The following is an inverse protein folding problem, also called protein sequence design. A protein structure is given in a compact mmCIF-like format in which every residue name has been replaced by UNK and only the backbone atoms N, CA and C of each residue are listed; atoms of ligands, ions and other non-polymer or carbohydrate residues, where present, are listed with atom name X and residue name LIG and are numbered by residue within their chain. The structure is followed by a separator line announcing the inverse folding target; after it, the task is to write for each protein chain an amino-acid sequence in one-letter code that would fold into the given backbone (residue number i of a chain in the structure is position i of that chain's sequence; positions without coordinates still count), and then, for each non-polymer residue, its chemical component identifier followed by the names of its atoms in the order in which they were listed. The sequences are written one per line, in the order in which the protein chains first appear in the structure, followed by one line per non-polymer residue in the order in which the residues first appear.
data_IF_575960454659
#
_entry.id   IF_575960454659
#
_cell.length_a   1.000
_cell.length_b   1.000
_cell.length_c   1.000
_cell.angle_alpha   90.00
_cell.angle_beta   90.00
_cell.angle_gamma   90.00
#
_symmetry.space_group_name_H-M   'P 1'
#
loop_
_entity.id
_entity.type
_entity.pdbx_description
1 polymer ?
2 polymer ?
3 non-polymer ?
4 non-polymer ?
5 non-polymer ?
6 non-polymer ?
7 water ?
#
# COMPACT_ATOMS: atom_id res chain seq x y z
N UNK A 1 -4.77 23.93 1.27
CA UNK A 1 -5.96 23.29 1.93
C UNK A 1 -6.13 23.78 3.34
N UNK A 2 -6.88 23.00 4.14
CA UNK A 2 -7.24 23.39 5.50
C UNK A 2 -6.01 23.42 6.42
N UNK A 3 -4.91 22.77 6.02
CA UNK A 3 -3.72 22.64 6.86
C UNK A 3 -2.68 23.67 6.44
N UNK A 4 -3.01 24.50 5.44
CA UNK A 4 -2.14 25.54 4.88
C UNK A 4 -1.54 26.50 5.92
N UNK A 5 -2.30 26.82 6.97
CA UNK A 5 -1.87 27.81 7.97
C UNK A 5 -1.05 27.17 9.12
N UNK A 6 -0.92 25.83 9.17
CA UNK A 6 -0.20 25.21 10.24
C UNK A 6 1.23 24.80 9.81
N UNK A 7 2.17 25.00 10.73
CA UNK A 7 3.59 24.76 10.50
C UNK A 7 3.80 23.30 10.15
N UNK A 8 4.75 23.06 9.23
CA UNK A 8 5.11 21.69 8.81
C UNK A 8 5.42 20.84 10.05
N UNK A 9 6.24 21.39 10.96
CA UNK A 9 6.70 20.57 12.09
C UNK A 9 5.51 20.26 13.01
N UNK A 10 4.62 21.24 13.15
CA UNK A 10 3.38 21.12 13.99
C UNK A 10 2.45 20.06 13.41
N UNK A 11 2.35 19.99 12.07
CA UNK A 11 1.58 18.96 11.39
C UNK A 11 2.19 17.58 11.68
N UNK A 12 3.52 17.49 11.66
CA UNK A 12 4.18 16.18 11.91
C UNK A 12 3.98 15.76 13.38
N UNK A 13 4.20 16.69 14.30
CA UNK A 13 3.93 16.46 15.72
C UNK A 13 2.52 15.88 15.92
N UNK A 14 1.53 16.51 15.28
CA UNK A 14 0.10 16.19 15.45
C UNK A 14 -0.26 14.89 14.74
N UNK A 15 0.40 14.58 13.61
CA UNK A 15 0.26 13.25 13.01
C UNK A 15 0.65 12.15 14.01
N UNK A 16 1.74 12.36 14.73
CA UNK A 16 2.26 11.41 15.73
C UNK A 16 1.27 11.25 16.91
N UNK A 17 0.69 12.37 17.35
CA UNK A 17 -0.35 12.38 18.38
C UNK A 17 -1.60 11.59 17.93
N UNK A 18 -2.08 11.88 16.71
CA UNK A 18 -3.20 11.26 16.14
C UNK A 18 -2.98 9.75 16.11
N UNK A 19 -1.77 9.32 15.69
CA UNK A 19 -1.46 7.90 15.61
C UNK A 19 -1.66 7.26 17.01
N UNK A 20 -1.14 7.90 18.04
CA UNK A 20 -1.24 7.39 19.43
C UNK A 20 -2.71 7.34 19.90
N UNK A 21 -3.53 8.25 19.35
CA UNK A 21 -4.93 8.32 19.72
C UNK A 21 -5.79 7.42 18.83
N UNK A 22 -5.17 6.73 17.86
CA UNK A 22 -5.87 5.95 16.85
C UNK A 22 -6.89 6.78 16.05
N UNK A 23 -6.53 8.04 15.82
CA UNK A 23 -7.31 8.97 15.00
C UNK A 23 -6.73 9.06 13.57
N UNK A 24 -7.00 8.03 12.76
CA UNK A 24 -6.23 7.83 11.54
C UNK A 24 -6.69 8.81 10.44
N UNK A 25 -7.95 9.23 10.43
CA UNK A 25 -8.38 10.31 9.48
C UNK A 25 -7.66 11.65 9.74
N UNK A 26 -7.54 12.04 10.99
CA UNK A 26 -6.76 13.21 11.41
C UNK A 26 -5.28 13.06 11.01
N UNK A 27 -4.73 11.86 11.23
CA UNK A 27 -3.35 11.52 10.91
C UNK A 27 -3.09 11.76 9.42
N UNK A 28 -4.03 11.29 8.62
CA UNK A 28 -3.89 11.35 7.20
C UNK A 28 -4.03 12.80 6.74
N UNK A 29 -4.96 13.55 7.35
CA UNK A 29 -5.18 14.96 7.02
C UNK A 29 -3.93 15.78 7.33
N UNK A 30 -3.31 15.52 8.49
CA UNK A 30 -2.11 16.21 8.88
C UNK A 30 -0.94 15.88 7.92
N UNK A 31 -0.79 14.62 7.56
CA UNK A 31 0.33 14.26 6.67
C UNK A 31 0.08 14.77 5.24
N UNK A 32 -1.17 14.82 4.81
CA UNK A 32 -1.48 15.42 3.55
C UNK A 32 -0.97 16.86 3.58
N UNK A 33 -1.26 17.58 4.70
CA UNK A 33 -0.90 18.98 4.86
C UNK A 33 0.60 19.16 4.82
N UNK A 34 1.32 18.25 5.51
CA UNK A 34 2.78 18.20 5.52
C UNK A 34 3.32 18.02 4.08
N UNK A 35 2.73 17.08 3.34
CA UNK A 35 3.17 16.81 2.00
C UNK A 35 3.03 18.10 1.17
N UNK A 36 1.89 18.77 1.33
CA UNK A 36 1.55 19.93 0.48
C UNK A 36 2.43 21.16 0.79
N UNK A 37 3.25 21.10 1.85
CA UNK A 37 4.25 22.14 2.11
C UNK A 37 5.32 22.14 1.01
N UNK A 38 5.46 21.00 0.32
CA UNK A 38 6.29 20.92 -0.87
C UNK A 38 7.70 20.40 -0.62
N UNK A 39 8.09 20.23 0.65
CA UNK A 39 9.40 19.64 0.94
C UNK A 39 9.29 18.08 0.80
N UNK A 40 10.42 17.43 0.47
CA UNK A 40 10.56 15.97 0.49
C UNK A 40 10.33 15.48 1.95
N UNK A 41 9.97 14.20 2.08
CA UNK A 41 9.73 13.60 3.37
C UNK A 41 10.95 12.77 3.77
N UNK A 42 11.22 12.76 5.07
CA UNK A 42 12.17 11.83 5.67
C UNK A 42 11.58 10.42 5.69
N UNK A 43 12.42 9.44 6.02
CA UNK A 43 11.97 8.07 6.15
C UNK A 43 10.80 7.95 7.13
N UNK A 44 10.97 8.55 8.32
CA UNK A 44 9.93 8.50 9.35
C UNK A 44 8.64 9.17 8.83
N UNK A 45 8.76 10.35 8.21
CA UNK A 45 7.61 11.06 7.61
C UNK A 45 6.90 10.24 6.53
N UNK A 46 7.65 9.56 5.63
CA UNK A 46 7.05 8.64 4.66
C UNK A 46 6.24 7.57 5.40
N UNK A 47 6.84 6.97 6.45
CA UNK A 47 6.12 5.93 7.18
C UNK A 47 4.80 6.50 7.77
N UNK A 48 4.80 7.75 8.28
CA UNK A 48 3.62 8.26 8.93
C UNK A 48 2.50 8.42 7.91
N UNK A 49 2.85 8.91 6.72
CA UNK A 49 1.95 9.09 5.60
C UNK A 49 1.28 7.77 5.24
N UNK A 50 2.09 6.73 5.07
CA UNK A 50 1.62 5.45 4.60
C UNK A 50 0.70 4.80 5.65
N UNK A 51 1.17 4.79 6.89
CA UNK A 51 0.39 4.22 7.98
C UNK A 51 -0.97 4.92 8.08
N UNK A 52 -1.01 6.25 8.01
CA UNK A 52 -2.27 6.96 8.15
C UNK A 52 -3.27 6.46 7.09
N UNK A 53 -2.91 6.64 5.82
CA UNK A 53 -3.81 6.34 4.75
C UNK A 53 -4.13 4.82 4.72
N UNK A 54 -3.14 4.00 5.12
CA UNK A 54 -3.37 2.57 5.15
C UNK A 54 -4.49 2.20 6.12
N UNK A 55 -4.49 2.90 7.25
CA UNK A 55 -5.48 2.67 8.27
C UNK A 55 -6.83 3.16 7.75
N UNK A 56 -6.87 4.34 7.13
CA UNK A 56 -8.10 4.89 6.61
C UNK A 56 -8.70 3.96 5.57
N UNK A 57 -7.91 3.62 4.56
CA UNK A 57 -8.42 2.82 3.43
C UNK A 57 -8.73 1.39 3.89
N UNK A 58 -8.04 0.91 4.94
CA UNK A 58 -8.35 -0.40 5.56
C UNK A 58 -9.78 -0.52 6.09
N UNK A 59 -10.24 0.51 6.80
CA UNK A 59 -11.64 0.55 7.28
C UNK A 59 -12.66 0.52 6.16
N UNK A 60 -12.38 1.28 5.09
CA UNK A 60 -13.19 1.40 3.88
C UNK A 60 -13.27 0.03 3.15
N UNK A 61 -12.10 -0.61 2.96
CA UNK A 61 -12.02 -1.89 2.24
C UNK A 61 -12.86 -2.97 2.97
N UNK A 62 -12.65 -3.09 4.28
CA UNK A 62 -13.38 -4.03 5.13
C UNK A 62 -14.89 -3.74 5.02
N UNK A 63 -15.28 -2.46 5.15
CA UNK A 63 -16.70 -2.11 5.05
C UNK A 63 -17.26 -2.46 3.67
N UNK A 64 -16.51 -2.14 2.62
CA UNK A 64 -16.86 -2.46 1.19
C UNK A 64 -17.17 -3.95 1.00
N UNK A 65 -16.31 -4.79 1.58
CA UNK A 65 -16.40 -6.23 1.43
C UNK A 65 -17.66 -6.75 2.13
N UNK A 66 -17.95 -6.23 3.35
CA UNK A 66 -19.18 -6.56 4.04
C UNK A 66 -20.37 -6.20 3.14
N UNK A 67 -20.43 -4.95 2.69
CA UNK A 67 -21.55 -4.52 1.86
C UNK A 67 -21.65 -5.32 0.56
N UNK A 68 -20.54 -5.52 -0.14
CA UNK A 68 -20.50 -6.21 -1.45
C UNK A 68 -21.06 -7.64 -1.31
N UNK A 69 -20.66 -8.32 -0.24
CA UNK A 69 -21.13 -9.67 0.07
C UNK A 69 -22.66 -9.69 0.31
N UNK A 70 -23.17 -8.70 1.04
CA UNK A 70 -24.60 -8.61 1.27
C UNK A 70 -25.31 -8.38 -0.07
N UNK A 71 -24.77 -7.45 -0.86
CA UNK A 71 -25.26 -7.17 -2.20
C UNK A 71 -25.27 -8.44 -3.08
N UNK A 72 -24.17 -9.20 -3.07
CA UNK A 72 -24.10 -10.45 -3.86
C UNK A 72 -25.22 -11.39 -3.41
N UNK A 73 -25.40 -11.54 -2.09
CA UNK A 73 -26.45 -12.40 -1.53
C UNK A 73 -27.84 -11.99 -2.04
N UNK A 74 -28.15 -10.68 -1.98
CA UNK A 74 -29.48 -10.16 -2.35
C UNK A 74 -29.82 -10.42 -3.82
N UNK A 75 -28.82 -10.77 -4.64
CA UNK A 75 -29.00 -11.09 -6.06
C UNK A 75 -28.95 -12.60 -6.33
N UNK A 83 -35.06 -3.69 -2.79
CA UNK A 83 -34.96 -2.34 -3.34
C UNK A 83 -33.50 -1.88 -3.40
N UNK A 84 -33.25 -0.57 -3.62
CA UNK A 84 -31.94 -0.10 -4.07
C UNK A 84 -30.91 0.17 -2.97
N UNK A 85 -31.30 0.02 -1.71
CA UNK A 85 -30.52 0.62 -0.62
C UNK A 85 -29.14 -0.04 -0.49
N UNK A 86 -29.07 -1.38 -0.65
CA UNK A 86 -27.85 -2.11 -0.45
C UNK A 86 -26.80 -1.61 -1.45
N UNK A 87 -27.22 -1.50 -2.70
CA UNK A 87 -26.32 -1.05 -3.81
C UNK A 87 -25.98 0.43 -3.60
N UNK A 88 -26.96 1.23 -3.23
CA UNK A 88 -26.72 2.67 -2.98
C UNK A 88 -25.62 2.86 -1.93
N UNK A 89 -25.73 2.10 -0.82
CA UNK A 89 -24.87 2.28 0.30
C UNK A 89 -23.48 1.71 -0.04
N UNK A 90 -23.45 0.57 -0.76
CA UNK A 90 -22.15 0.01 -1.22
C UNK A 90 -21.46 1.03 -2.15
N UNK A 91 -22.22 1.64 -3.06
CA UNK A 91 -21.73 2.70 -3.97
C UNK A 91 -21.20 3.91 -3.18
N UNK A 92 -21.80 4.24 -2.04
CA UNK A 92 -21.40 5.39 -1.22
C UNK A 92 -20.01 5.13 -0.61
N UNK A 93 -19.85 3.93 -0.04
CA UNK A 93 -18.60 3.51 0.61
C UNK A 93 -17.51 3.38 -0.45
N UNK A 94 -17.85 2.80 -1.59
CA UNK A 94 -16.93 2.63 -2.73
C UNK A 94 -16.41 4.01 -3.21
N UNK A 95 -17.31 4.98 -3.36
CA UNK A 95 -16.95 6.30 -3.83
C UNK A 95 -16.01 6.97 -2.83
N UNK A 96 -16.27 6.82 -1.52
CA UNK A 96 -15.35 7.35 -0.49
C UNK A 96 -13.96 6.69 -0.59
N UNK A 97 -13.94 5.36 -0.67
CA UNK A 97 -12.71 4.58 -0.86
C UNK A 97 -11.93 5.08 -2.09
N UNK A 98 -12.65 5.24 -3.21
CA UNK A 98 -12.04 5.73 -4.44
C UNK A 98 -11.46 7.14 -4.21
N UNK A 99 -12.18 7.96 -3.43
CA UNK A 99 -11.74 9.30 -3.12
C UNK A 99 -10.41 9.33 -2.39
N UNK A 100 -10.27 8.49 -1.36
CA UNK A 100 -9.01 8.35 -0.60
C UNK A 100 -7.86 7.90 -1.50
N UNK A 101 -8.10 6.87 -2.31
CA UNK A 101 -7.07 6.33 -3.21
C UNK A 101 -6.65 7.45 -4.16
N UNK A 102 -7.63 8.19 -4.68
CA UNK A 102 -7.35 9.25 -5.61
C UNK A 102 -6.50 10.34 -4.97
N UNK A 103 -6.80 10.66 -3.69
CA UNK A 103 -6.10 11.65 -2.94
C UNK A 103 -4.63 11.24 -2.79
N UNK A 104 -4.41 9.96 -2.48
CA UNK A 104 -3.04 9.46 -2.21
C UNK A 104 -2.25 9.47 -3.53
N UNK A 105 -2.87 8.97 -4.58
CA UNK A 105 -2.26 8.97 -5.91
C UNK A 105 -1.91 10.40 -6.30
N UNK A 106 -2.77 11.35 -5.88
CA UNK A 106 -2.59 12.76 -6.17
C UNK A 106 -1.33 13.27 -5.52
N UNK A 107 -1.06 12.81 -4.27
CA UNK A 107 0.05 13.30 -3.57
C UNK A 107 1.35 12.74 -4.19
N UNK A 108 1.32 11.47 -4.55
CA UNK A 108 2.45 10.79 -5.18
C UNK A 108 2.77 11.46 -6.52
N UNK A 109 1.75 11.83 -7.30
CA UNK A 109 1.97 12.48 -8.59
C UNK A 109 2.30 13.98 -8.44
N UNK A 110 1.90 14.60 -7.31
CA UNK A 110 2.03 16.07 -7.15
C UNK A 110 2.61 16.42 -5.79
N UNK A 111 3.91 16.23 -5.56
CA UNK A 111 4.91 15.86 -6.56
C UNK A 111 5.95 14.93 -5.93
N UNK A 112 5.52 13.96 -5.11
CA UNK A 112 6.46 13.17 -4.27
C UNK A 112 7.39 12.30 -5.13
N UNK A 113 6.82 11.65 -6.14
CA UNK A 113 7.59 10.66 -6.90
C UNK A 113 8.68 11.38 -7.72
N UNK A 114 8.30 12.47 -8.39
CA UNK A 114 9.22 13.10 -9.33
C UNK A 114 10.44 13.69 -8.59
N UNK A 115 10.30 14.02 -7.29
CA UNK A 115 11.41 14.58 -6.50
C UNK A 115 12.14 13.51 -5.68
N UNK A 116 11.71 12.25 -5.74
CA UNK A 116 12.37 11.15 -5.04
C UNK A 116 13.48 10.53 -5.91
N UNK A 117 14.72 10.73 -5.50
CA UNK A 117 15.89 10.20 -6.23
C UNK A 117 16.50 8.99 -5.54
N UNK A 118 16.49 8.99 -4.20
CA UNK A 118 17.05 7.86 -3.40
C UNK A 118 16.22 6.61 -3.63
N UNK A 119 16.87 5.44 -3.67
CA UNK A 119 16.19 4.17 -3.88
C UNK A 119 15.12 4.01 -2.80
N UNK A 120 15.47 4.30 -1.55
CA UNK A 120 14.60 4.05 -0.38
C UNK A 120 13.36 4.95 -0.45
N UNK A 121 13.51 6.18 -0.95
CA UNK A 121 12.32 7.02 -1.11
C UNK A 121 11.49 6.58 -2.35
N UNK A 122 12.16 6.53 -3.50
CA UNK A 122 11.52 6.22 -4.81
C UNK A 122 10.74 4.90 -4.76
N UNK A 123 11.39 3.83 -4.28
CA UNK A 123 10.75 2.52 -4.26
C UNK A 123 9.53 2.56 -3.33
N UNK A 124 9.65 3.28 -2.21
CA UNK A 124 8.59 3.37 -1.21
C UNK A 124 7.34 3.98 -1.82
N UNK A 125 7.52 5.09 -2.55
CA UNK A 125 6.43 5.84 -3.20
C UNK A 125 5.80 5.08 -4.37
N UNK A 126 6.63 4.41 -5.20
CA UNK A 126 6.12 3.63 -6.29
C UNK A 126 5.37 2.39 -5.79
N UNK A 127 5.85 1.77 -4.71
CA UNK A 127 5.08 0.72 -4.09
C UNK A 127 3.69 1.23 -3.68
N UNK A 128 3.65 2.39 -3.00
CA UNK A 128 2.38 3.02 -2.54
C UNK A 128 1.47 3.20 -3.76
N UNK A 129 2.04 3.71 -4.85
CA UNK A 129 1.28 3.93 -6.11
C UNK A 129 0.62 2.61 -6.51
N UNK A 130 1.42 1.54 -6.62
CA UNK A 130 0.91 0.21 -6.98
C UNK A 130 -0.19 -0.25 -6.04
N UNK A 131 0.04 -0.11 -4.73
CA UNK A 131 -0.93 -0.43 -3.66
C UNK A 131 -2.28 0.32 -3.89
N UNK A 132 -2.24 1.65 -4.06
CA UNK A 132 -3.51 2.44 -4.11
C UNK A 132 -4.25 2.17 -5.45
N UNK A 133 -3.54 1.90 -6.55
CA UNK A 133 -4.21 1.37 -7.79
C UNK A 133 -4.78 -0.04 -7.56
N UNK A 134 -4.11 -0.82 -6.72
CA UNK A 134 -4.56 -2.19 -6.36
C UNK A 134 -5.88 -2.08 -5.59
N UNK A 135 -5.97 -1.09 -4.69
CA UNK A 135 -7.18 -0.88 -3.92
C UNK A 135 -8.30 -0.47 -4.89
N UNK A 136 -8.01 0.41 -5.86
CA UNK A 136 -9.01 0.72 -6.87
C UNK A 136 -9.44 -0.53 -7.62
N UNK A 137 -8.47 -1.36 -7.99
CA UNK A 137 -8.75 -2.59 -8.77
C UNK A 137 -9.72 -3.51 -8.02
N UNK A 138 -9.62 -3.59 -6.68
CA UNK A 138 -10.42 -4.53 -5.88
C UNK A 138 -11.91 -4.21 -6.05
N UNK A 139 -12.26 -2.95 -6.40
CA UNK A 139 -13.66 -2.52 -6.47
C UNK A 139 -14.04 -2.12 -7.91
N UNK A 140 -13.14 -2.29 -8.89
CA UNK A 140 -13.37 -1.93 -10.34
C UNK A 140 -14.16 -3.03 -11.08
N UNK A 141 -15.22 -2.61 -11.78
CA UNK A 141 -16.02 -3.50 -12.61
C UNK A 141 -16.24 -2.91 -14.01
N UNK A 142 -15.71 -1.72 -14.28
CA UNK A 142 -16.06 -0.93 -15.49
C UNK A 142 -15.04 -1.13 -16.60
N UNK A 143 -15.11 -0.28 -17.64
CA UNK A 143 -14.23 -0.34 -18.82
C UNK A 143 -12.83 0.23 -18.51
N UNK A 144 -12.60 0.74 -17.30
CA UNK A 144 -11.26 1.20 -16.93
C UNK A 144 -10.57 0.15 -16.05
N UNK A 145 -11.26 -0.95 -15.70
CA UNK A 145 -10.67 -1.98 -14.88
C UNK A 145 -9.27 -2.35 -15.41
N UNK A 146 -9.16 -2.60 -16.71
CA UNK A 146 -7.89 -3.09 -17.27
C UNK A 146 -6.77 -2.06 -17.09
N UNK A 147 -7.10 -0.78 -17.23
CA UNK A 147 -6.12 0.28 -17.18
C UNK A 147 -5.65 0.45 -15.71
N UNK A 148 -6.59 0.34 -14.77
CA UNK A 148 -6.29 0.44 -13.36
C UNK A 148 -5.26 -0.64 -12.99
N UNK A 149 -5.52 -1.85 -13.46
CA UNK A 149 -4.69 -3.00 -13.20
C UNK A 149 -3.30 -2.76 -13.79
N UNK A 150 -3.27 -2.26 -15.03
CA UNK A 150 -2.00 -1.99 -15.66
C UNK A 150 -1.25 -0.84 -14.96
N UNK A 151 -1.98 0.13 -14.40
CA UNK A 151 -1.31 1.20 -13.65
C UNK A 151 -0.60 0.62 -12.41
N UNK A 152 -1.32 -0.23 -11.68
CA UNK A 152 -0.74 -0.91 -10.56
C UNK A 152 0.49 -1.70 -11.01
N UNK A 153 0.32 -2.58 -12.02
CA UNK A 153 1.42 -3.45 -12.51
C UNK A 153 2.65 -2.61 -12.85
N UNK A 154 2.44 -1.54 -13.59
CA UNK A 154 3.48 -0.65 -14.05
C UNK A 154 4.24 0.00 -12.87
N UNK A 155 3.50 0.47 -11.88
CA UNK A 155 4.08 1.09 -10.68
C UNK A 155 4.94 0.07 -9.94
N UNK A 156 4.37 -1.11 -9.69
CA UNK A 156 5.03 -2.18 -8.96
C UNK A 156 6.33 -2.56 -9.66
N UNK A 157 6.26 -2.72 -11.00
CA UNK A 157 7.40 -3.25 -11.80
C UNK A 157 8.58 -2.26 -11.77
N UNK A 158 8.25 -0.96 -11.84
CA UNK A 158 9.29 0.07 -11.82
C UNK A 158 9.97 0.04 -10.44
N UNK A 159 9.16 -0.11 -9.40
CA UNK A 159 9.66 -0.27 -8.08
C UNK A 159 10.54 -1.51 -7.98
N UNK A 160 10.08 -2.67 -8.50
CA UNK A 160 10.85 -3.89 -8.42
C UNK A 160 12.25 -3.69 -9.07
N UNK A 161 12.26 -3.09 -10.26
CA UNK A 161 13.49 -2.98 -11.07
C UNK A 161 14.52 -2.17 -10.24
N UNK A 162 14.04 -1.08 -9.63
CA UNK A 162 14.90 -0.21 -8.86
C UNK A 162 15.41 -0.98 -7.64
N UNK A 163 14.48 -1.68 -6.95
CA UNK A 163 14.80 -2.38 -5.71
C UNK A 163 15.86 -3.47 -5.99
N UNK A 164 15.69 -4.21 -7.08
CA UNK A 164 16.63 -5.27 -7.40
C UNK A 164 18.03 -4.70 -7.69
N UNK A 165 18.13 -3.57 -8.39
CA UNK A 165 19.44 -3.00 -8.73
C UNK A 165 20.08 -2.33 -7.51
N UNK A 166 19.28 -1.76 -6.59
CA UNK A 166 19.77 -0.72 -5.69
C UNK A 166 19.71 -1.12 -4.20
N UNK A 167 19.06 -2.23 -3.84
CA UNK A 167 18.88 -2.61 -2.45
C UNK A 167 19.30 -4.06 -2.29
N UNK A 168 19.79 -4.44 -1.09
CA UNK A 168 20.08 -5.85 -0.80
C UNK A 168 18.80 -6.66 -0.67
N UNK A 169 18.85 -7.99 -0.90
CA UNK A 169 17.66 -8.83 -0.90
C UNK A 169 16.91 -8.83 0.42
N UNK A 170 17.55 -8.39 1.52
CA UNK A 170 16.90 -8.36 2.86
C UNK A 170 16.27 -6.99 3.20
N UNK A 171 16.48 -5.99 2.34
CA UNK A 171 15.93 -4.68 2.56
C UNK A 171 14.43 -4.77 2.79
N UNK A 172 13.91 -4.40 3.99
CA UNK A 172 12.48 -4.47 4.31
C UNK A 172 11.56 -3.81 3.28
N UNK A 173 12.01 -2.69 2.70
CA UNK A 173 11.19 -2.02 1.68
C UNK A 173 11.02 -2.95 0.47
N UNK A 174 12.13 -3.49 0.01
CA UNK A 174 12.16 -4.41 -1.14
C UNK A 174 11.27 -5.64 -0.83
N UNK A 175 11.32 -6.08 0.42
CA UNK A 175 10.60 -7.28 0.84
C UNK A 175 9.10 -7.02 0.85
N UNK A 176 8.70 -5.83 1.31
CA UNK A 176 7.30 -5.49 1.44
C UNK A 176 6.71 -5.22 0.08
N UNK A 177 7.56 -4.70 -0.82
CA UNK A 177 7.17 -4.51 -2.23
C UNK A 177 6.90 -5.88 -2.85
N UNK A 178 7.79 -6.85 -2.59
CA UNK A 178 7.66 -8.14 -3.30
C UNK A 178 6.43 -8.84 -2.76
N UNK A 179 6.22 -8.80 -1.46
CA UNK A 179 5.02 -9.37 -0.86
C UNK A 179 3.76 -8.85 -1.57
N UNK A 180 3.65 -7.52 -1.66
CA UNK A 180 2.51 -6.82 -2.17
C UNK A 180 2.32 -7.12 -3.68
N UNK A 181 3.40 -7.09 -4.45
CA UNK A 181 3.37 -7.38 -5.86
C UNK A 181 2.95 -8.85 -6.07
N UNK A 182 3.41 -9.75 -5.21
CA UNK A 182 3.01 -11.19 -5.30
C UNK A 182 1.49 -11.33 -5.09
N UNK A 183 0.91 -10.60 -4.13
CA UNK A 183 -0.54 -10.64 -3.91
C UNK A 183 -1.28 -9.99 -5.11
N UNK A 184 -0.77 -8.88 -5.60
CA UNK A 184 -1.25 -8.33 -6.86
C UNK A 184 -1.34 -9.45 -7.91
N UNK A 185 -0.24 -10.19 -8.09
CA UNK A 185 -0.18 -11.20 -9.16
C UNK A 185 -1.26 -12.27 -8.92
N UNK A 186 -1.38 -12.72 -7.67
CA UNK A 186 -2.20 -13.85 -7.30
C UNK A 186 -3.69 -13.55 -7.54
N UNK A 187 -4.07 -12.32 -7.17
CA UNK A 187 -5.42 -11.95 -6.84
C UNK A 187 -6.02 -10.94 -7.83
N UNK A 188 -5.17 -10.09 -8.43
CA UNK A 188 -5.63 -8.98 -9.30
C UNK A 188 -5.37 -9.33 -10.77
N UNK A 189 -4.16 -9.80 -11.03
CA UNK A 189 -3.72 -10.20 -12.38
C UNK A 189 -4.12 -11.63 -12.71
N UNK A 190 -4.63 -12.37 -11.72
CA UNK A 190 -5.03 -13.77 -11.87
C UNK A 190 -3.84 -14.56 -12.44
N UNK A 191 -2.66 -14.32 -11.85
CA UNK A 191 -1.40 -14.96 -12.18
C UNK A 191 -0.85 -15.68 -10.94
N UNK A 192 -1.46 -16.79 -10.46
CA UNK A 192 -1.05 -17.37 -9.19
C UNK A 192 0.34 -18.04 -9.24
N UNK A 193 0.74 -18.50 -10.41
CA UNK A 193 2.04 -19.11 -10.53
C UNK A 193 3.13 -18.03 -10.39
N UNK A 194 2.91 -16.90 -11.04
CA UNK A 194 3.83 -15.75 -10.89
C UNK A 194 3.92 -15.34 -9.41
N UNK A 195 2.77 -15.33 -8.71
CA UNK A 195 2.73 -14.91 -7.29
C UNK A 195 3.64 -15.79 -6.44
N UNK A 196 3.50 -17.10 -6.66
CA UNK A 196 4.19 -18.11 -5.89
C UNK A 196 5.69 -18.03 -6.20
N UNK A 197 6.02 -17.89 -7.47
CA UNK A 197 7.37 -17.83 -7.94
C UNK A 197 8.06 -16.62 -7.33
N UNK A 198 7.43 -15.45 -7.42
CA UNK A 198 8.00 -14.22 -6.82
C UNK A 198 8.19 -14.43 -5.31
N UNK A 199 7.19 -15.00 -4.64
CA UNK A 199 7.28 -15.07 -3.15
C UNK A 199 8.39 -16.02 -2.68
N UNK A 200 8.55 -17.15 -3.38
CA UNK A 200 9.60 -18.12 -3.10
C UNK A 200 10.98 -17.49 -3.39
N UNK A 201 11.15 -16.97 -4.60
CA UNK A 201 12.45 -16.37 -4.98
C UNK A 201 12.85 -15.29 -3.96
N UNK A 202 11.91 -14.40 -3.63
CA UNK A 202 12.13 -13.34 -2.68
C UNK A 202 12.55 -13.89 -1.31
N UNK A 203 11.81 -14.89 -0.84
CA UNK A 203 12.11 -15.48 0.47
C UNK A 203 13.52 -16.08 0.46
N UNK A 204 13.85 -16.84 -0.60
CA UNK A 204 15.09 -17.63 -0.65
C UNK A 204 16.30 -16.69 -0.77
N UNK A 205 16.18 -15.61 -1.54
CA UNK A 205 17.29 -14.67 -1.69
C UNK A 205 17.49 -13.90 -0.37
N UNK A 206 16.39 -13.53 0.30
CA UNK A 206 16.50 -12.89 1.60
C UNK A 206 17.22 -13.83 2.58
N UNK A 207 16.75 -15.08 2.64
CA UNK A 207 17.32 -16.09 3.56
C UNK A 207 18.86 -16.07 3.47
N UNK A 208 19.38 -16.04 2.23
CA UNK A 208 20.80 -16.21 1.93
C UNK A 208 21.64 -14.97 2.27
N UNK A 209 20.97 -13.85 2.58
CA UNK A 209 21.60 -12.57 2.85
C UNK A 209 21.49 -12.22 4.35
N UNK A 210 20.76 -13.02 5.15
CA UNK A 210 20.50 -12.65 6.55
C UNK A 210 21.81 -12.58 7.34
N UNK A 211 22.78 -13.42 6.97
CA UNK A 211 24.07 -13.57 7.70
C UNK A 211 24.80 -12.22 7.76
N UNK A 212 24.47 -11.28 6.87
CA UNK A 212 25.14 -9.99 6.77
C UNK A 212 24.58 -8.97 7.75
N UNK A 213 23.47 -9.30 8.41
CA UNK A 213 22.69 -8.32 9.17
C UNK A 213 23.03 -8.34 10.65
N UNK A 214 22.86 -7.16 11.29
CA UNK A 214 22.75 -6.99 12.74
C UNK A 214 21.47 -7.68 13.24
N UNK A 215 21.45 -8.02 14.53
CA UNK A 215 20.27 -8.54 15.23
C UNK A 215 19.01 -7.70 14.94
N UNK A 216 19.16 -6.38 14.87
CA UNK A 216 18.01 -5.51 14.70
C UNK A 216 17.49 -5.49 13.26
N UNK A 217 18.40 -5.54 12.29
CA UNK A 217 18.03 -5.68 10.89
C UNK A 217 17.46 -7.08 10.64
N UNK A 218 18.00 -8.07 11.37
CA UNK A 218 17.58 -9.45 11.23
C UNK A 218 16.09 -9.57 11.56
N UNK A 219 15.67 -8.98 12.69
CA UNK A 219 14.27 -8.98 13.15
C UNK A 219 13.36 -8.29 12.12
N UNK A 220 13.77 -7.14 11.57
CA UNK A 220 12.92 -6.41 10.59
C UNK A 220 12.71 -7.25 9.32
N UNK A 221 13.77 -7.88 8.83
CA UNK A 221 13.71 -8.66 7.59
C UNK A 221 12.85 -9.91 7.78
N UNK A 222 13.12 -10.65 8.86
CA UNK A 222 12.45 -11.95 9.07
C UNK A 222 10.95 -11.74 9.31
N UNK A 223 10.59 -10.63 9.95
CA UNK A 223 9.17 -10.33 10.11
C UNK A 223 8.47 -10.30 8.74
N UNK A 224 9.05 -9.62 7.75
CA UNK A 224 8.38 -9.54 6.45
C UNK A 224 8.51 -10.89 5.72
N UNK A 225 9.63 -11.57 5.94
CA UNK A 225 9.82 -12.88 5.31
C UNK A 225 8.73 -13.85 5.77
N UNK A 226 8.35 -13.77 7.06
CA UNK A 226 7.31 -14.62 7.60
C UNK A 226 5.97 -14.33 6.91
N UNK A 227 5.72 -13.07 6.50
CA UNK A 227 4.50 -12.74 5.77
C UNK A 227 4.49 -13.48 4.42
N UNK A 228 5.62 -13.45 3.70
CA UNK A 228 5.79 -14.21 2.44
C UNK A 228 5.48 -15.70 2.67
N UNK A 229 6.05 -16.26 3.72
CA UNK A 229 5.83 -17.67 4.11
C UNK A 229 4.35 -17.95 4.36
N UNK A 230 3.66 -17.04 5.06
CA UNK A 230 2.26 -17.22 5.40
C UNK A 230 1.43 -17.38 4.12
N UNK A 231 1.71 -16.53 3.13
CA UNK A 231 0.98 -16.54 1.85
C UNK A 231 1.31 -17.83 1.08
N UNK A 232 2.59 -18.19 1.07
CA UNK A 232 2.99 -19.41 0.36
C UNK A 232 2.29 -20.65 0.92
N UNK A 233 2.13 -20.68 2.25
CA UNK A 233 1.41 -21.77 2.91
C UNK A 233 -0.04 -21.83 2.45
N UNK A 234 -0.71 -20.67 2.33
CA UNK A 234 -2.07 -20.61 1.85
C UNK A 234 -2.15 -21.02 0.36
N UNK A 235 -1.11 -20.73 -0.43
CA UNK A 235 -1.15 -20.82 -1.89
C UNK A 235 -0.72 -22.19 -2.40
N UNK A 236 0.01 -22.97 -1.58
CA UNK A 236 0.67 -24.23 -2.01
C UNK A 236 0.41 -25.33 -0.97
N UNK B 1 -14.16 -12.55 2.83
CA UNK B 1 -13.07 -12.70 1.83
C UNK B 1 -11.80 -13.13 2.54
N UNK B 2 -11.24 -14.27 2.13
CA UNK B 2 -9.88 -14.65 2.50
C UNK B 2 -8.92 -13.56 1.98
N UNK B 3 -8.36 -12.76 2.90
CA UNK B 3 -7.39 -11.70 2.59
C UNK B 3 -5.96 -12.22 2.83
N UNK B 4 -5.06 -12.04 1.86
CA UNK B 4 -3.67 -12.47 1.95
C UNK B 4 -2.86 -11.39 2.69
N UNK B 5 -1.70 -11.78 3.19
CA UNK B 5 -0.81 -10.89 3.88
C UNK B 5 -0.21 -9.86 2.93
N UNK B 6 -0.33 -8.57 3.28
CA UNK B 6 0.29 -7.47 2.56
C UNK B 6 0.96 -6.57 3.58
N UNK B 7 1.88 -5.74 3.11
CA UNK B 7 2.74 -4.97 3.98
C UNK B 7 1.90 -4.03 4.86
N UNK B 8 2.39 -3.86 6.09
CA UNK B 8 1.98 -2.78 6.95
C UNK B 8 0.72 -3.12 7.74
N UNK B 9 0.03 -2.13 8.33
CA UNK B 9 -1.10 -2.41 9.21
C UNK B 9 -2.41 -2.85 8.50
N UNK B 10 -3.36 -3.38 9.30
CA UNK B 10 -4.80 -3.69 8.89
C UNK B 10 -5.77 -2.68 9.50
X LIG C 1 1.75 -24.89 -11.43
X LIG D 1 -26.41 5.70 0.71
X LIG E 1 -33.24 -2.40 -6.90
X LIG E 1 -34.36 -1.51 -6.63
X LIG E 1 -32.22 -1.74 -7.86
X LIG E 1 -32.55 -0.32 -8.05
X LIG E 1 -30.75 -1.81 -7.35
X LIG E 1 -30.29 -3.03 -6.77
X LIG F 1 10.98 5.39 10.51
X LIG F 1 12.08 6.40 12.87
X LIG F 1 9.59 2.49 10.44
X LIG F 1 10.46 0.17 10.69
X LIG F 1 11.76 0.97 13.13
X LIG F 1 10.55 1.78 12.64
X LIG F 1 8.62 3.50 11.15
X LIG F 1 8.93 4.75 11.67
X LIG F 1 7.84 5.37 12.25
X LIG F 1 6.62 4.70 12.21
X LIG F 1 5.27 5.13 12.78
X LIG F 1 10.23 5.34 11.66
X LIG F 1 12.26 5.97 10.52
X LIG F 1 12.79 6.47 11.70
X LIG F 1 10.79 5.85 12.87
X LIG F 1 9.79 1.29 11.42
X LIG F 1 10.78 -0.96 11.67
X LIG F 1 4.23 4.14 12.75
X LIG F 1 5.03 6.27 13.29
X LIG F 1 11.77 -0.46 12.70
X LIG F 1 6.94 3.20 11.41
#
# INVERSE_FOLDING_TARGET
GAMGSMERASLIQKAKLAEQAERYEDMAAFMKGAVEKGEELSCEERNLLSVAYKNVVGGQRAAWRVLSSIEQKSNEEGSEEKGPEVREYREKVETELQGVCDTVLGLLDSHLIKEAGDAESRVFYLKMKGDYYRYLAEVATGDDKKRIIDSARSAYQEAMDISKKEMPPTNPIRLGLALNFSVFHYEIANSPEEAISLAKTTFDEAMADLHTLSEDSYKDSTLIMQLLRDNLTLWTADNAGEEGGEAPQEPQS
KLMFKTEGPDSD
MG MG
CL CL
GOL C1 O1 C2 O2 C3 O3
KDK C10 C13 C15 C17 C20 C21 C02 C03 C04 C05 C06 C09 C11 C12 C14 C16 C18 N07 N08 N19 S01
#
